data_IF_049745158561
#
_entry.id   IF_049745158561
#
_cell.length_a   1.000
_cell.length_b   1.000
_cell.length_c   1.000
_cell.angle_alpha   90.00
_cell.angle_beta   90.00
_cell.angle_gamma   90.00
#
_symmetry.space_group_name_H-M   'P 1'
#
loop_
_entity.id
_entity.type
_entity.pdbx_description
1 polymer ?
#
# COMPACT_ATOMS: atom_id res chain seq x y z
N UNK A 1 25.92 73.36 -28.54
CA UNK A 1 26.63 72.39 -28.27
C UNK A 1 26.56 71.27 -27.13
N UNK A 2 27.49 71.82 -26.29
CA UNK A 2 27.31 70.84 -24.61
C UNK A 2 26.33 70.61 -24.27
N UNK A 3 25.16 71.16 -24.25
CA UNK A 3 24.09 70.58 -24.21
C UNK A 3 23.38 69.23 -24.63
N UNK A 4 23.54 69.24 -25.86
CA UNK A 4 22.97 68.06 -27.18
C UNK A 4 24.06 66.65 -26.85
N UNK A 5 25.37 66.95 -26.12
CA UNK A 5 26.37 65.89 -26.05
C UNK A 5 25.77 65.52 -24.85
N UNK A 6 25.71 65.90 -23.97
CA UNK A 6 25.11 65.23 -22.26
C UNK A 6 23.95 64.44 -22.33
N UNK A 7 22.67 64.94 -23.10
CA UNK A 7 21.41 64.20 -23.70
C UNK A 7 21.73 63.14 -24.42
N UNK A 8 22.74 63.08 -25.14
CA UNK A 8 22.96 62.15 -26.07
C UNK A 8 23.76 61.13 -25.33
N UNK A 9 24.49 61.46 -24.28
CA UNK A 9 25.44 60.58 -23.43
C UNK A 9 24.73 59.80 -22.56
N UNK A 10 23.85 60.26 -22.07
CA UNK A 10 22.71 59.97 -21.09
C UNK A 10 21.80 59.12 -21.41
N UNK A 11 21.19 59.25 -23.21
CA UNK A 11 20.61 58.39 -23.81
C UNK A 11 21.40 56.79 -24.08
N UNK A 12 22.58 57.17 -24.21
CA UNK A 12 23.50 55.81 -24.54
C UNK A 12 23.50 55.00 -23.25
N UNK A 13 23.66 55.84 -22.48
CA UNK A 13 24.38 54.89 -20.74
C UNK A 13 22.71 53.98 -20.51
N UNK A 14 21.92 54.90 -20.24
CA UNK A 14 20.38 54.39 -20.37
C UNK A 14 20.00 52.97 -20.98
N UNK A 15 20.56 53.00 -22.35
CA UNK A 15 19.91 51.45 -23.18
C UNK A 15 21.09 50.97 -22.83
N UNK A 16 22.41 50.83 -22.71
CA UNK A 16 23.37 49.81 -22.31
C UNK A 16 22.73 49.33 -21.20
N UNK A 17 22.23 49.95 -20.25
CA UNK A 17 21.94 49.53 -18.37
C UNK A 17 20.92 48.38 -18.90
N UNK A 18 20.12 48.15 -19.97
CA UNK A 18 19.32 46.97 -20.24
C UNK A 18 20.03 45.86 -20.53
N UNK A 19 21.49 45.75 -21.09
CA UNK A 19 21.78 44.34 -21.00
C UNK A 19 22.32 43.75 -19.96
N UNK A 20 22.76 44.44 -18.28
CA UNK A 20 23.28 44.13 -17.08
C UNK A 20 21.83 43.65 -16.94
N UNK A 21 20.86 44.38 -16.92
CA UNK A 21 19.27 44.04 -16.30
C UNK A 21 18.84 42.72 -16.71
N UNK A 22 18.84 41.98 -17.99
CA UNK A 22 18.75 41.16 -18.97
C UNK A 22 19.91 40.23 -18.07
N UNK A 23 21.29 40.10 -18.00
CA UNK A 23 22.09 39.00 -17.08
C UNK A 23 21.40 38.86 -16.34
N UNK A 24 21.45 39.76 -14.90
CA UNK A 24 20.57 39.59 -13.90
C UNK A 24 19.36 38.81 -13.90
N UNK A 25 18.48 39.23 -14.68
CA UNK A 25 16.97 38.49 -14.94
C UNK A 25 17.49 37.12 -15.09
N UNK A 26 18.59 36.81 -16.16
CA UNK A 26 18.75 35.54 -16.59
C UNK A 26 19.34 34.73 -15.34
N UNK A 27 20.41 35.06 -14.77
CA UNK A 27 20.73 34.53 -13.56
C UNK A 27 20.02 34.00 -12.39
N UNK A 28 19.26 35.46 -12.18
CA UNK A 28 18.12 35.17 -10.96
C UNK A 28 16.98 33.94 -11.91
N UNK A 29 16.39 33.11 -13.15
CA UNK A 29 16.01 32.58 -13.58
C UNK A 29 16.27 31.25 -13.61
N UNK A 30 17.82 31.28 -13.80
CA UNK A 30 18.56 30.28 -13.98
C UNK A 30 18.94 29.43 -12.35
N UNK A 31 19.27 30.25 -11.79
CA UNK A 31 19.03 30.19 -10.01
C UNK A 31 17.91 29.79 -9.16
N UNK A 32 16.55 30.38 -9.49
CA UNK A 32 15.11 29.57 -9.42
C UNK A 32 14.86 28.87 -9.75
N UNK A 33 15.48 28.25 -10.87
CA UNK A 33 15.13 26.88 -11.98
C UNK A 33 15.89 25.94 -10.86
N UNK A 34 16.99 25.82 -10.77
CA UNK A 34 17.83 24.78 -9.92
C UNK A 34 17.45 24.64 -8.29
N UNK A 35 17.60 26.19 -8.00
CA UNK A 35 16.65 25.83 -5.92
C UNK A 35 15.33 25.46 -6.15
N UNK A 36 14.33 25.37 -7.13
CA UNK A 36 13.58 24.63 -7.01
C UNK A 36 13.25 23.58 -7.77
N UNK A 37 14.02 22.82 -8.64
CA UNK A 37 14.58 21.72 -8.63
C UNK A 37 15.41 20.74 -7.34
N UNK A 38 16.18 21.37 -6.66
CA UNK A 38 16.77 21.23 -5.28
C UNK A 38 16.00 21.11 -4.34
N UNK A 39 14.74 21.53 -4.42
CA UNK A 39 13.77 21.33 -3.39
C UNK A 39 12.83 20.62 -3.71
N UNK A 40 12.51 20.19 -4.64
CA UNK A 40 11.85 18.55 -5.00
C UNK A 40 12.67 17.66 -4.64
N UNK A 41 13.86 17.71 -4.93
CA UNK A 41 14.80 16.28 -4.53
C UNK A 41 14.70 16.42 -3.54
N UNK A 42 15.22 17.48 -2.04
CA UNK A 42 15.07 17.13 -0.89
C UNK A 42 13.78 16.98 -0.02
N UNK A 43 12.48 17.50 -1.03
CA UNK A 43 11.57 16.85 -0.82
C UNK A 43 11.17 15.75 -0.91
N UNK A 44 11.33 14.86 -1.99
CA UNK A 44 11.34 13.56 -2.50
C UNK A 44 11.97 12.69 -1.42
N UNK A 45 13.53 13.18 -1.16
CA UNK A 45 13.90 12.41 -0.30
C UNK A 45 13.50 12.13 0.94
N UNK A 46 13.48 13.12 1.71
CA UNK A 46 12.69 13.04 3.15
C UNK A 46 11.33 12.05 2.56
N UNK A 47 10.44 12.29 1.55
CA UNK A 47 9.38 11.65 1.68
C UNK A 47 9.28 10.24 1.55
N UNK A 48 10.34 9.48 0.91
CA UNK A 48 10.69 8.67 0.82
C UNK A 48 11.33 7.65 1.76
N UNK A 49 12.04 8.09 2.70
CA UNK A 49 12.91 8.12 4.00
C UNK A 49 11.77 8.18 5.28
N UNK A 50 10.53 9.15 5.06
CA UNK A 50 9.59 8.85 5.92
C UNK A 50 9.02 7.49 5.77
N UNK A 51 8.36 7.86 4.67
CA UNK A 51 7.52 6.45 4.49
C UNK A 51 8.15 5.17 4.73
N UNK A 52 9.24 5.14 4.15
CA UNK A 52 10.25 3.84 4.38
C UNK A 52 10.22 3.53 5.88
N UNK A 53 10.15 4.63 6.57
CA UNK A 53 10.45 4.17 8.52
C UNK A 53 8.93 4.13 8.98
N UNK A 54 8.04 4.60 8.05
CA UNK A 54 6.96 4.20 8.34
C UNK A 54 6.10 2.80 8.28
N UNK A 55 6.26 2.72 6.81
CA UNK A 55 5.89 1.17 6.38
C UNK A 55 6.96 0.01 7.09
N UNK A 56 8.05 -0.02 7.58
CA UNK A 56 9.42 -0.51 8.19
C UNK A 56 8.50 -1.08 9.65
N UNK A 57 7.94 0.36 10.25
CA UNK A 57 7.74 0.57 11.95
C UNK A 57 6.31 -0.01 11.58
N UNK A 58 5.00 -0.68 10.53
CA UNK A 58 3.90 -0.85 10.19
C UNK A 58 4.41 -2.33 10.44
N UNK A 59 5.28 -2.97 9.58
CA UNK A 59 5.58 -4.27 9.64
C UNK A 59 5.94 -4.77 11.10
N UNK A 60 6.90 -4.29 11.26
CA UNK A 60 7.64 -4.13 13.06
C UNK A 60 6.33 -4.82 14.11
N UNK A 61 5.25 -3.85 13.74
CA UNK A 61 4.34 -3.94 14.81
C UNK A 61 3.58 -5.32 14.55
N UNK A 62 3.48 -5.60 13.13
CA UNK A 62 2.51 -6.36 12.74
C UNK A 62 3.57 -8.34 13.14
N UNK A 63 4.76 -7.82 12.90
CA UNK A 63 5.72 -8.80 13.44
C UNK A 63 5.53 -9.01 14.98
N UNK A 64 5.47 -8.08 15.78
CA UNK A 64 5.55 -8.09 17.27
C UNK A 64 3.82 -8.98 17.77
N UNK A 65 3.07 -8.18 17.16
CA UNK A 65 1.67 -8.31 17.49
C UNK A 65 1.66 -10.17 17.34
N UNK A 66 2.16 -10.59 16.35
CA UNK A 66 1.19 -12.27 15.84
C UNK A 66 2.87 -13.14 16.68
N UNK A 67 4.12 -12.64 17.31
CA UNK A 67 4.75 -13.39 17.81
C UNK A 67 4.51 -13.71 18.76
N UNK A 68 3.71 -12.16 19.75
CA UNK A 68 3.31 -12.10 21.08
C UNK A 68 2.35 -12.71 21.21
N UNK A 69 1.33 -12.85 20.37
CA UNK A 69 -0.08 -13.71 20.35
C UNK A 69 0.39 -15.41 19.97
N UNK A 70 1.12 -15.14 19.52
CA UNK A 70 1.26 -17.21 19.03
C UNK A 70 1.92 -17.31 20.52
N UNK A 71 2.40 -16.71 21.72
CA UNK A 71 2.77 -17.11 22.91
C UNK A 71 1.79 -17.13 23.80
N UNK A 72 0.36 -16.47 23.66
CA UNK A 72 -0.93 -15.96 24.56
C UNK A 72 -1.24 -17.71 24.85
N UNK A 73 -1.63 -17.60 26.09
CA UNK A 73 -2.24 -18.86 26.56
C UNK A 73 -3.64 -18.80 26.24
N UNK A 74 -4.63 -17.67 25.99
CA UNK A 74 -5.68 -17.93 25.21
C UNK A 74 -5.43 -18.48 23.41
N UNK A 75 -4.29 -18.01 23.08
CA UNK A 75 -4.65 -18.36 21.60
C UNK A 75 -3.59 -20.02 21.60
N UNK A 76 -2.86 -20.48 22.78
CA UNK A 76 -2.66 -22.00 22.98
C UNK A 76 -3.73 -22.67 23.44
N UNK A 77 -4.97 -22.10 24.26
CA UNK A 77 -5.56 -23.14 24.72
C UNK A 77 -6.74 -23.41 23.75
N UNK A 78 -7.09 -22.46 22.72
CA UNK A 78 -8.01 -22.12 21.63
C UNK A 78 -7.75 -23.25 20.64
N UNK A 79 -6.28 -22.68 20.47
CA UNK A 79 -5.74 -23.86 19.38
C UNK A 79 -6.08 -25.63 19.84
N UNK A 80 -5.59 -25.68 20.70
CA UNK A 80 -6.05 -26.89 21.49
C UNK A 80 -7.21 -27.34 21.44
N UNK A 81 -7.99 -26.68 21.77
CA UNK A 81 -9.30 -27.04 21.73
C UNK A 81 -10.04 -26.99 20.79
N UNK A 82 -9.58 -26.06 19.38
CA UNK A 82 -10.50 -26.42 18.32
C UNK A 82 -9.99 -27.55 17.32
N UNK A 83 -8.15 -27.82 17.96
CA UNK A 83 -7.94 -28.53 17.20
C UNK A 83 -8.39 -30.45 17.41
N UNK A 84 -9.03 -29.93 19.00
CA UNK A 84 -9.36 -31.37 19.47
C UNK A 84 -11.00 -31.47 19.72
N UNK A 85 -11.53 -30.12 19.01
CA UNK A 85 -12.92 -30.47 18.33
C UNK A 85 -13.09 -30.82 16.90
N UNK A 86 -12.18 -30.50 16.47
CA UNK A 86 -12.36 -30.79 14.61
C UNK A 86 -12.03 -32.26 14.28
N UNK A 87 -11.14 -32.63 15.21
CA UNK A 87 -10.90 -33.59 15.11
C UNK A 87 -12.09 -35.05 15.69
N UNK A 88 -12.27 -34.53 16.60
CA UNK A 88 -13.56 -35.17 16.68
C UNK A 88 -14.61 -35.29 16.04
N UNK A 89 -15.19 -34.33 15.41
CA UNK A 89 -16.36 -34.14 14.38
C UNK A 89 -15.92 -35.06 13.23
N UNK A 90 -14.45 -35.03 12.97
CA UNK A 90 -13.74 -35.79 12.25
C UNK A 90 -14.37 -37.35 11.53
N UNK A 91 -14.26 -37.79 13.11
CA UNK A 91 -14.76 -39.25 13.39
C UNK A 91 -16.19 -39.31 13.68
N UNK A 92 -17.31 -38.48 13.69
CA UNK A 92 -18.64 -38.82 13.85
C UNK A 92 -19.11 -39.45 12.87
N UNK A 93 -20.53 -40.31 13.01
CA UNK A 93 -21.33 -40.44 12.33
C UNK A 93 -22.47 -39.75 11.71
N UNK A 94 -22.63 -38.47 12.04
CA UNK A 94 -23.39 -37.17 11.83
C UNK A 94 -22.72 -36.62 10.96
N UNK A 95 -21.79 -36.79 10.32
CA UNK A 95 -20.83 -36.04 9.33
C UNK A 95 -21.60 -35.42 7.85
N UNK A 96 -22.47 -36.77 7.63
CA UNK A 96 -23.30 -36.12 6.06
C UNK A 96 -24.57 -35.35 6.45
N UNK A 97 -24.98 -34.71 7.33
CA UNK A 97 -25.85 -33.54 7.82
C UNK A 97 -25.58 -32.50 7.12
N UNK A 98 -26.00 -32.17 6.15
CA UNK A 98 -25.98 -30.44 5.19
C UNK A 98 -27.02 -30.27 4.36
N UNK A 99 -27.52 -28.89 4.37
CA UNK A 99 -28.19 -28.28 3.44
C UNK A 99 -27.35 -28.10 1.98
N UNK A 100 -27.44 -28.93 1.06
CA UNK A 100 -26.68 -29.18 -0.21
C UNK A 100 -27.34 -27.89 -1.33
N UNK A 101 -29.03 -27.00 -0.98
CA UNK A 101 -29.11 -26.30 -1.47
C UNK A 101 -28.46 -25.05 -0.72
N UNK A 102 -28.01 -24.50 0.10
CA UNK A 102 -27.42 -23.18 1.00
C UNK A 102 -25.93 -23.85 0.59
N UNK A 103 -25.13 -24.78 0.49
CA UNK A 103 -24.22 -25.40 -0.01
C UNK A 103 -23.93 -24.60 -1.44
N UNK A 104 -24.30 -25.31 -2.23
CA UNK A 104 -24.53 -24.81 -3.63
C UNK A 104 -24.93 -23.85 -3.78
N UNK A 105 -25.45 -22.52 -2.87
CA UNK A 105 -26.17 -21.01 -3.05
C UNK A 105 -24.71 -20.29 -2.79
N UNK A 106 -23.91 -20.66 -1.64
CA UNK A 106 -22.84 -20.03 -1.31
C UNK A 106 -21.58 -20.28 -2.23
N UNK A 107 -21.09 -21.32 -2.89
CA UNK A 107 -20.15 -21.60 -3.78
C UNK A 107 -20.27 -21.64 -5.39
N UNK A 108 -21.77 -21.20 -5.69
CA UNK A 108 -22.31 -20.43 -7.04
C UNK A 108 -22.24 -18.65 -6.55
N UNK A 109 -22.31 -18.17 -5.40
CA UNK A 109 -21.73 -16.92 -5.08
C UNK A 109 -20.21 -16.51 -5.28
N UNK A 110 -19.28 -17.28 -4.57
CA UNK A 110 -18.05 -17.53 -4.77
C UNK A 110 -17.76 -17.46 -6.00
N UNK A 111 -18.07 -18.53 -7.02
CA UNK A 111 -17.96 -18.47 -8.30
C UNK A 111 -17.97 -16.74 -9.05
N UNK A 112 -19.57 -16.38 -8.56
CA UNK A 112 -19.65 -14.98 -9.36
C UNK A 112 -18.84 -13.90 -9.02
N UNK A 113 -18.78 -13.93 -8.08
CA UNK A 113 -17.68 -12.27 -7.56
C UNK A 113 -16.24 -12.49 -7.74
N UNK A 114 -15.81 -13.73 -7.67
CA UNK A 114 -14.14 -13.78 -7.79
C UNK A 114 -14.05 -13.64 -9.34
N UNK A 115 -12.84 -13.02 -9.44
CA UNK A 115 -12.03 -12.03 -10.12
C UNK A 115 -11.91 -13.16 -11.63
N UNK A 116 -12.51 -13.65 -12.70
CA UNK A 116 -11.95 -14.28 -13.64
C UNK A 116 -11.73 -16.12 -13.25
N UNK A 117 -12.62 -16.25 -12.57
CA UNK A 117 -12.76 -17.83 -11.67
C UNK A 117 -14.03 -18.54 -12.73
N UNK A 118 -13.52 -19.67 -12.84
CA UNK A 118 -13.76 -20.12 -13.86
C UNK A 118 -15.12 -21.71 -13.09
N UNK A 119 -15.86 -23.03 -14.13
CA UNK A 119 -16.67 -23.47 -13.31
C UNK A 119 -15.22 -24.70 -13.07
N UNK A 120 -13.77 -25.01 -13.58
CA UNK A 120 -13.22 -26.06 -13.20
C UNK A 120 -12.68 -25.81 -11.23
N UNK A 121 -12.96 -24.22 -11.12
CA UNK A 121 -12.14 -23.53 -9.74
C UNK A 121 -13.65 -23.63 -8.93
N UNK A 122 -14.82 -23.71 -9.19
CA UNK A 122 -15.92 -24.43 -8.82
C UNK A 122 -15.90 -25.95 -8.15
N UNK A 123 -15.69 -26.65 -8.75
CA UNK A 123 -15.52 -27.87 -8.49
C UNK A 123 -13.89 -28.29 -8.05
N UNK A 124 -12.88 -27.54 -8.23
CA UNK A 124 -12.15 -27.80 -7.65
C UNK A 124 -12.46 -27.44 -5.81
N UNK A 125 -12.86 -26.20 -5.71
CA UNK A 125 -13.01 -25.37 -4.14
C UNK A 125 -14.22 -25.99 -3.36
N UNK A 126 -15.26 -26.98 -4.35
CA UNK A 126 -16.28 -27.95 -3.87
C UNK A 126 -15.51 -29.22 -2.88
N UNK A 127 -14.27 -29.15 -3.26
CA UNK A 127 -13.73 -30.67 -2.92
C UNK A 127 -13.24 -30.84 -1.91
N UNK A 128 -14.01 -30.61 -0.51
CA UNK A 128 -13.69 -30.42 0.56
C UNK A 128 -14.18 -31.56 1.42
N UNK A 129 -13.56 -31.77 3.00
CA UNK A 129 -13.51 -32.73 3.65
C UNK A 129 -15.06 -32.75 4.25
N UNK A 130 -15.52 -33.92 4.59
CA UNK A 130 -16.86 -33.69 5.34
C UNK A 130 -16.97 -32.42 6.38
N UNK A 131 -16.09 -32.76 7.38
CA UNK A 131 -16.17 -32.04 8.55
C UNK A 131 -15.92 -30.24 8.09
N UNK A 132 -15.20 -30.23 6.96
CA UNK A 132 -15.50 -28.94 6.20
C UNK A 132 -16.85 -28.24 5.77
N UNK A 133 -17.51 -29.47 5.00
CA UNK A 133 -19.47 -29.00 4.82
C UNK A 133 -19.85 -28.57 5.89
N UNK A 134 -19.86 -29.70 6.98
CA UNK A 134 -20.52 -29.49 8.33
C UNK A 134 -20.17 -28.37 8.73
N UNK A 135 -18.63 -27.80 9.23
CA UNK A 135 -18.30 -26.67 9.96
C UNK A 135 -18.77 -25.61 8.73
N UNK A 136 -18.79 -25.56 8.01
CA UNK A 136 -19.23 -24.32 6.73
C UNK A 136 -20.62 -24.03 6.70
N UNK A 137 -21.62 -25.19 6.97
CA UNK A 137 -22.59 -25.14 6.72
C UNK A 137 -23.13 -24.49 8.12
N UNK A 138 -22.71 -24.98 9.33
CA UNK A 138 -22.78 -24.02 10.35
C UNK A 138 -23.07 -22.43 10.43
N UNK A 139 -21.53 -22.48 10.24
CA UNK A 139 -20.84 -20.86 10.57
C UNK A 139 -20.66 -20.20 9.07
N UNK A 140 -21.32 -20.24 8.12
CA UNK A 140 -21.14 -19.82 6.74
C UNK A 140 -22.53 -19.51 6.16
N UNK A 141 -23.21 -21.07 5.77
CA UNK A 141 -23.92 -21.01 4.90
C UNK A 141 -25.49 -21.08 5.64
N UNK A 142 -25.70 -21.26 6.82
CA UNK A 142 -26.65 -21.28 7.96
C UNK A 142 -26.34 -19.79 8.60
N UNK A 143 -25.66 -19.62 9.15
CA UNK A 143 -24.93 -17.93 9.34
C UNK A 143 -25.92 -17.15 9.17
N UNK A 144 -26.85 -16.23 9.86
CA UNK A 144 -27.87 -15.08 9.07
C UNK A 144 -27.35 -13.86 8.46
N UNK A 145 -25.87 -13.40 9.46
CA UNK A 145 -25.12 -12.39 9.08
C UNK A 145 -25.00 -12.16 7.61
N UNK A 146 -25.01 -11.14 7.00
CA UNK A 146 -24.45 -11.10 5.64
C UNK A 146 -23.51 -11.19 5.00
N UNK A 147 -22.82 -11.38 3.99
CA UNK A 147 -21.56 -12.34 3.61
C UNK A 147 -20.46 -10.86 3.69
N UNK A 148 -19.46 -11.11 4.01
CA UNK A 148 -18.21 -10.60 4.36
C UNK A 148 -18.65 -9.96 6.33
N UNK A 149 -19.65 -10.42 6.74
CA UNK A 149 -20.07 -10.29 8.05
C UNK A 149 -20.32 -11.64 9.05
N UNK A 150 -20.20 -12.42 8.01
CA UNK A 150 -20.04 -13.86 8.89
C UNK A 150 -19.01 -13.70 10.67
N UNK A 151 -18.07 -13.46 10.55
CA UNK A 151 -17.71 -13.29 11.88
C UNK A 151 -18.27 -12.54 12.99
N UNK A 152 -19.82 -11.75 12.87
CA UNK A 152 -20.59 -11.16 14.01
C UNK A 152 -20.94 -12.76 14.46
N UNK A 153 -21.58 -13.52 14.02
CA UNK A 153 -21.79 -14.71 14.63
C UNK A 153 -21.09 -15.43 15.68
N UNK A 154 -21.64 -15.32 17.11
CA UNK A 154 -20.95 -16.19 18.09
C UNK A 154 -21.53 -17.06 18.59
N UNK A 155 -22.09 -17.82 18.65
CA UNK A 155 -22.61 -19.21 18.60
C UNK A 155 -24.00 -19.68 17.63
N UNK A 156 -23.93 -21.02 17.51
CA UNK A 156 -24.90 -21.78 16.77
C UNK A 156 -25.90 -22.60 17.44
N UNK A 157 -25.76 -22.59 19.22
CA UNK A 157 -26.50 -22.71 19.96
C UNK A 157 -26.61 -24.24 19.59
N UNK A 158 -26.00 -25.44 19.10
CA UNK A 158 -26.15 -26.50 18.57
C UNK A 158 -25.41 -27.37 20.22
N UNK A 159 -24.58 -26.77 20.95
CA UNK A 159 -24.44 -27.07 22.49
C UNK A 159 -22.77 -28.10 21.78
N UNK A 160 -22.42 -27.90 20.14
CA UNK A 160 -21.19 -29.01 20.75
C UNK A 160 -19.97 -28.03 21.29
N UNK A 161 -18.91 -29.23 21.71
CA UNK A 161 -17.76 -28.89 21.85
C UNK A 161 -17.24 -27.81 21.24
N UNK A 162 -17.09 -28.01 19.67
CA UNK A 162 -16.99 -26.78 18.45
C UNK A 162 -17.45 -25.37 19.18
N UNK A 163 -18.75 -24.92 18.86
CA UNK A 163 -20.11 -23.90 19.24
C UNK A 163 -19.50 -23.73 20.92
N UNK A 164 -19.24 -24.38 21.87
CA UNK A 164 -18.70 -24.18 23.00
C UNK A 164 -17.30 -23.32 22.92
N UNK A 165 -16.63 -23.64 22.25
CA UNK A 165 -15.07 -23.28 22.41
C UNK A 165 -15.34 -21.92 20.94
N UNK A 166 -16.03 -21.96 20.45
CA UNK A 166 -16.67 -20.60 19.65
C UNK A 166 -16.84 -19.77 20.18
N UNK A 167 -18.05 -19.48 20.90
CA UNK A 167 -18.77 -18.96 22.04
C UNK A 167 -17.42 -18.08 23.21
N UNK A 168 -16.56 -19.27 23.69
CA UNK A 168 -15.90 -18.66 24.42
C UNK A 168 -14.80 -17.53 24.09
N UNK A 169 -13.90 -17.83 22.45
CA UNK A 169 -12.93 -17.08 22.36
C UNK A 169 -13.26 -16.53 20.76
N UNK A 170 -14.27 -16.63 20.22
CA UNK A 170 -14.12 -16.11 18.95
C UNK A 170 -14.77 -14.63 19.26
N UNK A 171 -15.53 -14.42 20.12
CA UNK A 171 -15.63 -12.70 20.38
C UNK A 171 -14.29 -11.92 21.12
N UNK A 172 -13.31 -12.34 21.81
CA UNK A 172 -11.93 -12.22 22.05
C UNK A 172 -10.91 -11.83 20.38
N UNK A 173 -11.28 -12.97 19.51
CA UNK A 173 -10.39 -12.87 18.48
C UNK A 173 -11.03 -11.63 17.43
N UNK A 174 -12.88 -11.84 17.70
CA UNK A 174 -12.99 -10.97 16.61
C UNK A 174 -12.52 -9.41 17.11
N UNK A 175 -12.58 -9.12 18.36
CA UNK A 175 -12.25 -7.97 18.99
C UNK A 175 -10.78 -7.23 18.71
N UNK A 176 -9.92 -8.36 18.54
CA UNK A 176 -8.72 -8.12 18.21
C UNK A 176 -8.67 -8.23 16.80
N UNK A 177 -8.69 -8.88 15.98
CA UNK A 177 -9.24 -8.61 14.48
C UNK A 177 -9.58 -6.95 13.86
N UNK A 178 -11.13 -6.62 14.94
CA UNK A 178 -11.05 -5.61 14.33
C UNK A 178 -10.83 -3.91 15.01
N UNK A 179 -9.89 -4.65 15.94
CA UNK A 179 -9.46 -3.38 16.92
C UNK A 179 -7.83 -3.09 15.85
N UNK A 180 -7.30 -3.93 14.94
CA UNK A 180 -6.01 -3.86 14.59
C UNK A 180 -6.14 -3.95 12.99
N UNK A 181 -7.42 -4.18 12.44
CA UNK A 181 -7.99 -3.98 11.08
C UNK A 181 -7.39 -5.51 10.45
N UNK A 182 -7.20 -6.33 11.30
CA UNK A 182 -6.60 -7.53 10.14
C UNK A 182 -7.78 -8.18 9.29
N UNK A 183 -7.25 -8.43 8.07
CA UNK A 183 -8.64 -9.06 7.12
C UNK A 183 -9.31 -10.52 7.87
N UNK A 184 -8.60 -11.69 8.58
CA UNK A 184 -8.66 -12.72 8.51
C UNK A 184 -7.40 -13.35 9.89
N UNK A 185 -8.10 -14.21 10.66
CA UNK A 185 -6.74 -14.70 11.90
C UNK A 185 -7.22 -15.80 12.01
N UNK A 186 -6.36 -17.12 11.30
CA UNK A 186 -6.36 -18.20 11.70
C UNK A 186 -5.64 -19.12 12.82
N UNK A 187 -6.36 -20.49 12.80
CA UNK A 187 -5.73 -21.55 13.71
C UNK A 187 -5.75 -22.64 12.78
N UNK A 188 -4.12 -23.29 12.46
CA UNK A 188 -4.11 -24.28 11.38
C UNK A 188 -3.02 -25.32 12.46
N UNK A 189 -3.59 -26.21 12.38
CA UNK A 189 -3.17 -27.85 12.69
C UNK A 189 -2.00 -28.48 11.88
N UNK A 190 -1.06 -28.78 12.30
CA UNK A 190 -0.11 -28.68 12.09
C UNK A 190 0.33 -30.05 11.26
N UNK A 191 -0.64 -31.55 11.47
CA UNK A 191 -0.49 -32.94 11.20
C UNK A 191 -1.11 -32.83 9.45
N UNK A 192 -1.81 -32.35 9.23
CA UNK A 192 -3.12 -32.44 8.11
C UNK A 192 -3.05 -30.66 7.37
N UNK A 193 -2.53 -29.60 8.14
CA UNK A 193 -2.72 -28.47 7.55
C UNK A 193 -4.56 -28.01 7.52
N UNK A 194 -4.82 -28.41 8.13
CA UNK A 194 -6.57 -28.16 8.54
C UNK A 194 -6.73 -26.34 8.98
N UNK A 195 -7.45 -26.10 8.74
CA UNK A 195 -7.95 -24.66 8.73
C UNK A 195 -9.17 -24.92 10.41
N UNK A 196 -8.68 -25.02 11.39
CA UNK A 196 -9.77 -25.46 12.61
C UNK A 196 -10.16 -24.53 13.37
N UNK A 197 -10.06 -23.04 13.06
CA UNK A 197 -10.41 -21.99 12.78
C UNK A 197 -10.11 -20.50 11.99
N UNK A 198 -10.98 -19.66 12.34
CA UNK A 198 -11.11 -18.44 11.13
C UNK A 198 -11.96 -17.40 11.90
N UNK A 199 -11.41 -16.33 11.70
CA UNK A 199 -12.69 -15.22 12.58
C UNK A 199 -13.13 -15.08 11.69
N UNK A 200 -12.65 -14.43 9.85
CA UNK A 200 -13.70 -13.73 8.94
C UNK A 200 -15.10 -15.15 8.52
N UNK A 201 -14.74 -16.09 8.55
CA UNK A 201 -15.31 -17.39 7.99
C UNK A 201 -15.37 -17.21 6.31
N UNK A 202 -14.64 -17.26 5.33
CA UNK A 202 -14.49 -17.46 4.03
C UNK A 202 -14.58 -19.06 3.75
N UNK A 203 -14.48 -19.26 2.16
CA UNK A 203 -14.75 -20.73 1.87
C UNK A 203 -13.40 -21.83 2.36
N UNK A 204 -12.41 -21.18 2.50
CA UNK A 204 -11.04 -21.49 3.10
C UNK A 204 -11.27 -22.19 4.59
N UNK A 205 -11.94 -21.79 5.46
CA UNK A 205 -12.49 -22.13 6.65
C UNK A 205 -12.73 -23.78 6.59
N UNK A 206 -12.09 -24.52 7.63
CA UNK A 206 -12.14 -25.83 7.63
C UNK A 206 -11.76 -26.78 6.82
N UNK A 207 -10.83 -26.15 5.94
CA UNK A 207 -10.57 -26.84 4.73
C UNK A 207 -8.88 -27.00 5.04
N UNK A 208 -8.27 -28.01 4.66
CA UNK A 208 -6.55 -28.96 4.48
C UNK A 208 -6.04 -27.92 3.61
N UNK A 209 -5.07 -27.13 3.78
CA UNK A 209 -4.26 -26.61 3.42
C UNK A 209 -2.64 -27.74 2.27
N UNK A 210 -2.81 -28.32 2.66
CA UNK A 210 -2.12 -29.63 2.50
C UNK A 210 -2.56 -30.40 1.33
N UNK A 211 -3.96 -30.54 1.78
CA UNK A 211 -4.65 -31.70 0.60
C UNK A 211 -5.90 -31.17 0.11
N UNK A 212 -6.21 -29.87 0.51
CA UNK A 212 -7.53 -29.47 0.01
C UNK A 212 -7.25 -28.08 -0.97
N UNK A 213 -8.32 -27.50 -1.44
CA UNK A 213 -8.77 -26.86 -2.82
C UNK A 213 -7.18 -25.95 -2.55
N UNK A 214 -6.80 -25.00 -1.51
CA UNK A 214 -6.09 -23.74 -1.34
C UNK A 214 -4.47 -24.55 -0.87
N UNK A 215 -3.92 -25.32 -1.17
CA UNK A 215 -2.84 -25.96 -1.30
C UNK A 215 -1.50 -25.45 -1.74
N UNK A 216 -1.84 -25.14 -2.86
CA UNK A 216 -1.18 -23.84 -3.79
C UNK A 216 -1.05 -22.73 -3.35
N UNK A 217 -2.07 -21.79 -2.42
CA UNK A 217 -1.75 -20.72 -2.54
C UNK A 217 -0.27 -20.03 -1.21
N UNK A 218 -0.32 -18.55 -1.45
CA UNK A 218 0.67 -18.13 0.09
C UNK A 218 0.47 -18.35 1.45
N UNK A 219 -1.23 -18.67 1.23
CA UNK A 219 -1.60 -19.45 2.78
C UNK A 219 -1.01 -20.32 3.24
N UNK A 220 -0.94 -21.62 2.03
CA UNK A 220 -0.73 -22.61 2.46
C UNK A 220 1.01 -22.66 2.62
N UNK A 221 1.46 -21.71 1.78
CA UNK A 221 2.88 -22.05 1.90
C UNK A 221 3.66 -21.22 3.56
N UNK A 222 2.77 -20.13 3.77
CA UNK A 222 2.87 -19.45 5.00
C UNK A 222 3.33 -21.16 6.02
N UNK A 223 2.05 -21.47 6.27
CA UNK A 223 2.01 -22.57 7.04
C UNK A 223 2.98 -23.48 6.93
N UNK A 224 3.34 -23.58 5.91
CA UNK A 224 4.17 -25.04 5.30
C UNK A 224 6.05 -24.26 6.29
N UNK A 225 6.26 -23.47 5.90
CA UNK A 225 7.55 -22.66 5.76
C UNK A 225 7.56 -22.61 7.57
N UNK A 226 6.58 -22.42 8.48
CA UNK A 226 6.20 -22.45 9.73
C UNK A 226 6.64 -23.16 10.42
N UNK A 227 6.04 -24.82 10.06
CA UNK A 227 6.16 -25.98 10.19
C UNK A 227 7.73 -26.50 9.92
N UNK A 228 8.38 -26.25 8.66
CA UNK A 228 9.37 -26.55 8.52
C UNK A 228 10.16 -26.09 9.33
N UNK A 229 10.16 -24.98 10.27
CA UNK A 229 11.36 -23.84 10.86
C UNK A 229 10.59 -22.87 12.16
N UNK A 230 10.03 -24.14 13.13
CA UNK A 230 9.29 -23.79 13.87
C UNK A 230 9.87 -22.32 14.80
N UNK A 231 10.33 -21.61 14.71
CA UNK A 231 11.53 -20.81 15.45
C UNK A 231 11.02 -19.78 14.76
N UNK A 232 10.78 -19.20 13.58
CA UNK A 232 10.68 -17.76 12.79
C UNK A 232 9.17 -18.16 12.39
N UNK A 233 8.97 -16.67 12.55
CA UNK A 233 7.77 -16.08 11.95
C UNK A 233 8.13 -15.96 10.13
N UNK A 234 6.87 -16.22 9.51
CA UNK A 234 6.88 -16.10 8.03
C UNK A 234 5.86 -15.50 7.66
N UNK A 235 6.44 -14.24 7.14
CA UNK A 235 5.46 -13.08 5.79
C UNK A 235 5.85 -13.77 4.66
N UNK A 236 4.64 -13.92 3.70
CA UNK A 236 4.60 -14.28 2.72
C UNK A 236 5.18 -12.99 1.30
N UNK A 237 5.02 -12.99 0.34
CA UNK A 237 4.75 -11.89 -0.75
C UNK A 237 2.96 -12.07 -1.10
N UNK A 238 2.52 -11.10 -1.84
CA UNK A 238 1.19 -10.61 -2.39
C UNK A 238 0.90 -11.76 -3.43
N UNK A 239 -0.19 -12.57 -3.66
CA UNK A 239 -0.82 -13.01 -4.55
C UNK A 239 -2.26 -13.37 -4.52
N UNK A 240 -2.95 -13.36 -5.57
CA UNK A 240 -4.65 -13.90 -5.54
C UNK A 240 -4.88 -14.81 -4.93
N UNK A 241 -6.23 -14.28 -4.13
CA UNK A 241 -6.50 -15.44 -2.78
C UNK A 241 -7.88 -15.60 -3.09
N UNK A 242 -8.16 -16.54 -3.70
CA UNK A 242 -9.62 -16.99 -4.48
C UNK A 242 -10.67 -17.02 -3.69
N UNK A 243 -10.31 -17.13 -1.97
CA UNK A 243 -11.70 -17.21 -0.86
C UNK A 243 -12.08 -15.59 -0.96
N UNK A 244 -10.89 -14.99 -1.01
CA UNK A 244 -11.13 -13.34 -0.70
C UNK A 244 -11.49 -12.91 -2.57
N UNK A 245 -11.49 -13.33 -3.18
CA UNK A 245 -12.52 -13.11 -4.26
C UNK A 245 -11.62 -12.94 -5.28
N UNK A 246 -10.32 -13.35 -5.57
CA UNK A 246 -8.77 -13.42 -6.08
C UNK A 246 -8.77 -11.94 -5.72
N UNK A 247 -8.61 -11.42 -4.96
CA UNK A 247 -7.96 -10.10 -4.12
C UNK A 247 -6.65 -10.29 -3.66
N UNK A 248 -5.85 -9.54 -3.96
CA UNK A 248 -4.23 -9.70 -3.67
C UNK A 248 -4.15 -10.20 -1.86
N UNK A 249 -3.56 -10.61 -1.51
CA UNK A 249 -3.29 -11.13 -0.01
C UNK A 249 -1.80 -11.78 0.18
N UNK A 250 -1.55 -11.51 1.49
CA UNK A 250 -0.35 -11.85 1.77
C UNK A 250 -0.72 -12.13 3.40
N UNK A 251 0.77 -13.17 3.86
CA UNK A 251 0.12 -14.23 5.37
C UNK A 251 0.88 -13.68 5.80
N UNK A 252 1.04 -13.49 7.24
CA UNK A 252 2.09 -14.01 8.40
C UNK A 252 1.74 -14.79 8.99
N UNK A 253 2.58 -15.92 9.16
CA UNK A 253 1.98 -16.54 9.97
C UNK A 253 3.67 -17.17 11.06
N UNK A 254 2.71 -17.43 12.35
CA UNK A 254 3.99 -18.14 13.55
C UNK A 254 3.30 -18.98 14.55
N UNK A 255 4.40 -19.84 15.10
CA UNK A 255 4.39 -21.40 15.46
C UNK A 255 3.91 -21.21 16.57
N UNK A 256 2.79 -21.71 16.99
CA UNK A 256 1.92 -21.55 18.30
C UNK A 256 3.20 -23.03 19.29
N UNK A 257 3.52 -22.57 20.51
CA UNK A 257 4.26 -23.90 21.05
C UNK A 257 3.61 -24.04 22.61
N UNK A 258 4.12 -24.83 23.09
CA UNK A 258 3.59 -25.05 24.59
C UNK A 258 4.86 -26.36 24.63
N UNK A 259 5.90 -25.67 25.66
CA UNK A 259 7.35 -26.73 26.06
C UNK A 259 8.10 -27.40 24.78
N UNK A 260 8.36 -26.10 23.63
CA UNK A 260 8.85 -26.48 22.91
C UNK A 260 8.19 -26.90 21.54
N UNK A 261 7.13 -28.04 22.15
CA UNK A 261 6.48 -28.53 21.10
C UNK A 261 5.23 -27.73 20.00
N UNK A 262 5.38 -28.35 19.15
CA UNK A 262 4.53 -27.29 17.92
C UNK A 262 3.28 -27.85 18.14
N UNK A 263 2.38 -26.96 18.70
CA UNK A 263 0.75 -27.25 18.44
C UNK A 263 -0.16 -26.97 17.35
N UNK A 264 0.43 -25.88 16.65
CA UNK A 264 -0.17 -25.17 15.38
C UNK A 264 -0.04 -24.01 14.97
N UNK A 265 -0.04 -23.54 14.24
CA UNK A 265 -0.05 -22.20 13.43
C UNK A 265 -0.91 -21.34 13.58
N UNK A 266 -0.15 -19.96 14.17
CA UNK A 266 -1.54 -18.89 14.15
C UNK A 266 -1.08 -17.82 12.45
N UNK A 267 -1.94 -17.47 12.08
CA UNK A 267 -1.85 -16.96 11.00
C UNK A 267 -2.72 -15.96 10.67
N UNK A 268 -2.29 -14.56 10.30
CA UNK A 268 -3.22 -13.32 10.44
C UNK A 268 -2.96 -12.83 8.57
N UNK A 269 -4.31 -12.78 7.91
CA UNK A 269 -4.50 -12.29 6.61
C UNK A 269 -3.90 -10.89 6.63
N UNK A 270 -2.88 -10.31 6.13
CA UNK A 270 -2.51 -8.95 6.02
C UNK A 270 -3.61 -7.44 5.79
N UNK A 271 -3.78 -6.33 6.25
CA UNK A 271 -4.93 -5.78 6.06
C UNK A 271 -4.40 -4.61 5.09
N UNK A 272 -4.49 -4.94 3.90
CA UNK A 272 -4.08 -4.21 3.22
C UNK A 272 -4.68 -2.43 2.89
N UNK A 273 -5.87 -2.07 3.55
CA UNK A 273 -6.21 -0.98 3.75
C UNK A 273 -5.57 -0.21 4.56
N UNK A 274 -4.62 -1.04 5.39
CA UNK A 274 -3.86 0.06 6.35
C UNK A 274 -2.67 -0.25 6.15
N UNK A 275 -2.16 -0.65 5.04
CA UNK A 275 -0.54 -0.68 4.32
C UNK A 275 -1.08 1.06 3.39
N UNK A 276 -2.09 1.22 2.30
CA UNK A 276 -2.87 1.63 2.04
C UNK A 276 -2.22 3.28 2.97
N UNK A 277 -3.36 3.07 3.66
CA UNK A 277 -3.31 4.24 4.93
C UNK A 277 -2.09 4.68 5.14
N UNK A 278 -1.43 3.73 5.60
CA UNK A 278 0.44 4.42 6.19
C UNK A 278 0.64 5.41 5.02
N UNK A 279 0.44 5.02 3.92
CA UNK A 279 1.44 5.71 2.65
C UNK A 279 0.29 6.85 2.36
N UNK A 280 -0.58 6.49 2.68
CA UNK A 280 -1.33 7.91 2.05
C UNK A 280 -1.04 9.33 2.68
N UNK A 281 -1.02 10.37 1.70
CA UNK A 281 -0.35 11.50 1.59
C UNK A 281 -1.67 12.94 2.50
N UNK A 282 -1.60 14.20 3.00
CA UNK A 282 -2.34 15.04 3.37
C UNK A 282 -3.55 15.11 2.11
N UNK A 283 -4.61 15.09 2.22
CA UNK A 283 -6.07 15.43 0.93
C UNK A 283 -5.13 16.70 -0.08
N UNK A 284 -3.91 17.53 0.75
CA UNK A 284 -3.65 18.60 -0.21
C UNK A 284 -2.87 18.11 -1.56
N UNK A 285 -2.01 17.02 -1.10
CA UNK A 285 -0.55 16.61 -1.96
C UNK A 285 -0.81 15.77 -2.87
N UNK A 286 -2.75 14.95 -2.59
CA UNK A 286 -2.56 13.95 -3.43
C UNK A 286 -3.03 14.07 -4.68
N UNK A 287 -3.32 14.79 -5.38
CA UNK A 287 -3.09 15.55 -6.89
C UNK A 287 -1.54 15.66 -7.40
N UNK A 288 -0.97 15.69 -6.94
CA UNK A 288 0.92 16.15 -6.91
C UNK A 288 1.92 15.11 -6.44
N UNK A 289 1.57 14.52 -5.65
CA UNK A 289 2.29 13.16 -4.86
C UNK A 289 1.64 11.86 -4.62
N UNK A 290 2.29 11.16 -4.57
CA UNK A 290 1.62 9.55 -4.61
C UNK A 290 3.00 8.61 -3.63
N UNK A 291 2.78 8.04 -3.28
CA UNK A 291 3.40 7.43 -2.38
C UNK A 291 3.07 5.32 -2.44
N UNK A 292 3.67 4.41 -2.90
CA UNK A 292 3.54 3.32 -2.96
C UNK A 292 4.42 2.20 -2.33
N UNK A 293 3.97 0.69 -2.53
CA UNK A 293 5.28 -0.09 -2.29
C UNK A 293 5.59 -0.75 -3.54
N UNK A 294 6.68 -1.10 -4.25
CA UNK A 294 7.05 -2.16 -4.82
C UNK A 294 7.99 -3.54 -4.70
N UNK A 295 7.60 -4.84 -5.38
CA UNK A 295 8.85 -5.50 -5.11
C UNK A 295 9.90 -5.22 -6.21
N UNK A 296 11.54 -6.27 -6.02
CA UNK A 296 12.50 -6.54 -6.86
C UNK A 296 11.86 -6.00 -8.48
N UNK A 297 10.96 -6.72 -8.93
CA UNK A 297 10.52 -6.86 -10.09
C UNK A 297 9.99 -5.90 -10.41
N UNK A 298 9.37 -4.70 -10.14
CA UNK A 298 8.62 -3.95 -10.22
C UNK A 298 6.97 -4.18 -9.99
N UNK A 299 6.90 -4.67 -9.34
CA UNK A 299 5.32 -5.28 -9.47
C UNK A 299 5.10 -4.38 -7.31
N UNK A 300 3.64 -3.82 -8.02
CA UNK A 300 3.33 -2.92 -7.05
C UNK A 300 2.49 -4.48 -6.02
N UNK A 301 2.79 -3.38 -4.50
CA UNK A 301 2.21 -4.55 -3.31
C UNK A 301 2.23 -3.40 -2.35
N UNK A 302 1.53 -2.17 -2.83
CA UNK A 302 0.07 -1.65 -1.88
C UNK A 302 -0.61 -0.82 -2.76
N UNK A 303 -1.97 -0.20 -2.97
CA UNK A 303 -2.78 0.65 -3.62
C UNK A 303 -1.69 2.04 -4.10
N UNK A 304 -2.17 2.85 -5.22
CA UNK A 304 -1.71 4.12 -4.85
C UNK A 304 -2.95 4.93 -4.67
N UNK A 305 -2.47 5.87 -3.35
CA UNK A 305 -3.84 6.50 -2.90
C UNK A 305 -4.70 7.20 -3.66
N UNK A 306 -4.01 7.29 -5.14
CA UNK A 306 -4.55 8.63 -6.47
C UNK A 306 -5.51 7.61 -7.36
N UNK A 307 -5.49 6.28 -7.06
CA UNK A 307 -6.30 5.62 -8.13
C UNK A 307 -7.13 4.58 -7.56
N UNK A 308 -8.57 5.07 -7.94
CA UNK A 308 -9.80 4.72 -7.64
C UNK A 308 -10.22 2.70 -7.15
N UNK A 309 -9.17 2.03 -8.56
CA UNK A 309 -8.91 1.07 -8.41
C UNK A 309 -7.68 -0.07 -8.02
N UNK A 310 -7.66 -0.33 -7.68
CA UNK A 310 -6.50 -1.55 -7.01
C UNK A 310 -5.48 -1.76 -7.95
N UNK A 311 -4.50 -1.28 -7.30
CA UNK A 311 -3.12 -1.49 -8.06
C UNK A 311 -2.00 -2.77 -7.66
N UNK A 312 -2.41 -3.19 -6.44
CA UNK A 312 -1.22 -4.25 -6.22
C UNK A 312 -1.86 -5.80 -7.67
N UNK A 313 -0.36 -5.96 -7.06
CA UNK A 313 0.13 -6.88 -8.56
C UNK A 313 0.32 -6.24 -10.16
N UNK A 314 0.30 -4.54 -9.97
CA UNK A 314 0.13 -4.19 -11.16
C UNK A 314 1.76 -4.11 -11.39
N UNK A 315 2.29 -4.02 -12.68
CA UNK A 315 3.72 -3.75 -13.13
C UNK A 315 3.94 -2.08 -13.05
N UNK A 316 4.89 -1.27 -12.09
CA UNK A 316 4.97 0.06 -11.81
C UNK A 316 5.92 0.35 -13.42
N UNK A 317 5.63 1.66 -13.62
CA UNK A 317 6.54 2.47 -14.52
C UNK A 317 7.87 3.14 -14.32
N UNK A 318 8.32 2.88 -13.06
CA UNK A 318 9.30 2.75 -12.49
C UNK A 318 10.75 2.54 -13.09
N UNK A 319 11.31 3.09 -13.84
CA UNK A 319 12.54 2.80 -14.38
C UNK A 319 13.84 2.43 -13.43
N UNK A 320 14.99 1.61 -13.97
CA UNK A 320 15.97 1.59 -13.30
C UNK A 320 15.84 0.58 -11.69
N UNK A 321 15.21 -0.08 -11.46
CA UNK A 321 14.64 -0.59 -10.11
C UNK A 321 15.63 -1.52 -9.93
N UNK A 322 16.43 -2.09 -10.38
CA UNK A 322 17.44 -2.80 -10.00
C UNK A 322 18.57 -2.18 -9.07
N UNK A 323 18.53 -0.66 -9.25
CA UNK A 323 19.65 0.18 -7.96
C UNK A 323 18.88 0.44 -7.35
N UNK A 324 17.77 0.38 -6.81
CA UNK A 324 17.03 0.99 -5.50
C UNK A 324 17.13 0.01 -4.62
N UNK A 325 17.53 -1.65 -5.03
CA UNK A 325 17.68 -2.63 -4.16
C UNK A 325 19.39 -3.26 -3.77
N UNK A 326 19.92 -1.95 -4.37
CA UNK A 326 21.76 -2.37 -4.17
C UNK A 326 21.94 -2.05 -2.63
N UNK A 327 21.37 -0.62 -2.44
CA UNK A 327 21.87 -0.16 -1.20
C UNK A 327 20.16 0.66 -0.33
N UNK A 328 20.69 0.01 1.14
CA UNK A 328 19.17 0.32 1.82
C UNK A 328 18.89 1.54 2.42
N UNK A 329 20.54 2.17 2.61
CA UNK A 329 19.94 3.75 2.82
C UNK A 329 20.20 4.52 1.72
N UNK A 330 20.32 4.20 0.45
CA UNK A 330 20.28 4.83 -0.36
C UNK A 330 19.01 5.53 -0.47
N UNK A 331 18.91 6.58 -1.41
CA UNK A 331 17.64 7.13 -1.85
C UNK A 331 17.81 7.62 -3.59
N UNK A 332 17.18 6.02 -3.88
CA UNK A 332 17.75 6.36 -5.84
C UNK A 332 16.27 7.34 -6.50
N UNK A 333 16.63 8.36 -7.36
CA UNK A 333 15.99 9.19 -7.91
C UNK A 333 15.82 8.84 -9.43
N UNK A 334 14.48 9.32 -10.04
CA UNK A 334 14.10 8.79 -11.23
C UNK A 334 13.01 10.07 -11.86
N UNK A 335 13.32 9.50 -13.21
CA UNK A 335 12.22 10.63 -14.18
C UNK A 335 11.61 9.27 -14.96
N UNK A 336 10.32 9.44 -15.35
CA UNK A 336 9.36 8.28 -16.52
C UNK A 336 7.87 8.81 -15.92
N UNK A 337 7.47 7.93 -17.06
CA UNK A 337 5.68 8.76 -16.97
C UNK A 337 4.95 7.44 -16.27
N UNK A 338 4.22 8.07 -15.15
CA UNK A 338 3.38 7.12 -14.55
C UNK A 338 2.21 6.64 -15.26
N UNK A 339 1.36 5.69 -14.38
CA UNK A 339 0.66 5.19 -14.70
C UNK A 339 -0.67 5.39 -15.14
N UNK A 340 -0.78 7.20 -15.11
CA UNK A 340 -1.82 7.73 -15.38
C UNK A 340 -0.92 8.79 -16.69
N UNK A 341 -0.26 8.25 -17.21
CA UNK A 341 0.48 8.97 -18.72
C UNK A 341 1.13 10.27 -18.03
N UNK A 342 1.28 10.47 -16.72
CA UNK A 342 1.81 11.72 -16.38
C UNK A 342 3.29 11.56 -15.93
N UNK A 343 3.99 12.96 -16.55
CA UNK A 343 5.51 13.15 -16.03
C UNK A 343 5.32 13.20 -14.65
N UNK A 344 6.57 12.29 -14.08
CA UNK A 344 6.83 12.24 -13.19
C UNK A 344 8.37 12.59 -12.41
N UNK A 345 8.63 13.22 -11.30
CA UNK A 345 10.20 12.78 -10.60
C UNK A 345 9.70 11.93 -9.57
N UNK A 346 10.40 10.71 -9.57
CA UNK A 346 10.07 10.08 -8.23
C UNK A 346 11.59 10.09 -7.18
N UNK A 347 11.49 9.55 -6.02
CA UNK A 347 12.50 9.32 -5.51
C UNK A 347 11.80 7.61 -4.49
N UNK A 348 12.96 6.50 -4.51
CA UNK A 348 12.80 4.68 -4.17
C UNK A 348 13.22 4.60 -3.47
N UNK A 349 13.59 4.21 -1.94
CA UNK A 349 13.94 3.89 -0.57
C UNK A 349 13.56 2.03 -0.25
N UNK A 350 14.78 0.89 -0.36
CA UNK A 350 14.49 0.29 0.08
C UNK A 350 13.60 -0.06 1.53
N UNK A 351 13.24 -0.84 1.49
CA UNK A 351 12.43 -1.54 2.39
C UNK A 351 13.33 -2.86 3.13
N UNK A 352 13.05 -2.48 5.10
CA UNK A 352 13.95 -3.40 5.95
C UNK A 352 12.77 -4.73 6.07
N UNK A 353 12.22 -5.12 5.32
CA UNK A 353 10.87 -6.23 5.92
C UNK A 353 12.29 -7.48 6.10
N UNK A 354 11.21 -8.62 6.86
CA UNK A 354 12.26 -9.77 6.88
C UNK A 354 11.31 -10.27 5.86
N UNK A 355 12.71 -11.02 4.99
CA UNK A 355 12.70 -11.90 3.98
C UNK A 355 11.89 -11.09 2.96
N UNK A 356 11.40 -9.87 2.63
CA UNK A 356 10.99 -9.36 1.52
C UNK A 356 11.80 -8.71 0.95
N UNK A 357 12.09 -8.35 -0.57
CA UNK A 357 12.73 -7.14 -0.98
C UNK A 357 11.84 -6.49 -1.90
N UNK A 358 11.23 -5.42 -1.02
CA UNK A 358 10.17 -4.04 -1.45
C UNK A 358 10.97 -2.76 -1.06
N UNK A 359 10.20 -1.99 -1.58
CA UNK A 359 11.04 -0.45 -1.74
C UNK A 359 9.36 0.27 -1.50
N UNK A 360 9.46 1.38 -1.20
CA UNK A 360 9.07 2.64 -1.32
C UNK A 360 9.01 3.58 -2.84
N UNK A 361 8.05 3.72 -3.13
CA UNK A 361 8.34 4.91 -4.79
C UNK A 361 7.36 6.01 -3.83
N UNK A 362 8.16 7.48 -4.57
CA UNK A 362 7.30 8.29 -4.35
C UNK A 362 7.78 8.95 -5.40
N UNK A 363 6.36 9.47 -6.11
CA UNK A 363 6.43 10.78 -7.32
C UNK A 363 5.87 11.92 -6.64
N UNK A 364 6.76 12.59 -7.59
CA UNK A 364 5.78 14.32 -7.62
C UNK A 364 5.93 14.61 -8.99
N UNK A 365 4.55 14.94 -9.31
CA UNK A 365 3.75 15.51 -10.82
C UNK A 365 4.89 16.57 -11.24
N UNK A 366 5.85 16.10 -12.49
CA UNK A 366 6.72 17.31 -13.19
C UNK A 366 5.39 18.67 -13.78
N UNK A 367 4.49 18.59 -14.00
CA UNK A 367 3.44 19.24 -14.33
C UNK A 367 3.61 20.54 -13.13
N UNK A 368 2.61 20.22 -11.62
CA UNK A 368 2.96 20.85 -10.68
C UNK A 368 3.79 21.54 -10.07
N UNK A 369 5.27 21.22 -10.07
CA UNK A 369 6.16 22.05 -9.59
C UNK A 369 7.00 22.56 -11.02
N UNK A 370 6.73 22.24 -11.73
CA UNK A 370 6.83 23.43 -13.31
C UNK A 370 6.27 24.56 -13.25
N UNK A 371 5.03 24.61 -12.67
CA UNK A 371 3.54 25.46 -12.96
C UNK A 371 4.36 27.20 -12.51
N UNK A 372 4.92 26.46 -10.71
CA UNK A 372 5.50 27.72 -10.49
C UNK A 372 6.96 27.73 -11.12
N UNK A 373 7.62 27.14 -11.19
CA UNK A 373 8.86 28.04 -12.48
C UNK A 373 8.20 28.76 -13.71
N UNK A 374 6.96 28.45 -14.14
CA UNK A 374 5.92 29.02 -15.55
C UNK A 374 5.61 30.74 -15.27
N UNK A 375 5.18 30.13 -13.88
CA UNK A 375 4.47 31.70 -13.10
C UNK A 375 5.42 32.56 -12.72
N UNK A 376 6.30 32.16 -12.27
CA UNK A 376 7.73 33.36 -12.11
C UNK A 376 8.66 33.38 -13.40
N UNK A 377 9.26 32.90 -14.34
CA UNK A 377 9.45 32.93 -15.78
C UNK A 377 8.09 34.07 -16.46
N UNK A 378 7.36 34.03 -16.30
CA UNK A 378 6.39 34.88 -17.00
C UNK A 378 6.36 36.31 -16.16
N UNK A 379 6.66 36.44 -14.49
CA UNK A 379 5.85 37.88 -14.02
C UNK A 379 7.55 38.38 -14.31
N UNK A 380 8.76 37.73 -14.47
CA UNK A 380 10.16 37.90 -14.68
C UNK A 380 9.80 38.68 -16.49
N UNK A 381 9.49 38.28 -17.40
CA UNK A 381 9.26 38.67 -18.35
C UNK A 381 8.69 40.13 -18.58
N UNK A 382 7.37 40.13 -17.53
CA UNK A 382 6.73 41.52 -17.58
C UNK A 382 7.07 42.76 -16.74
N UNK A 383 8.07 42.08 -16.01
CA UNK A 383 8.72 43.09 -15.42
C UNK A 383 10.11 43.85 -16.09
N UNK A 384 10.68 42.64 -17.14
CA UNK A 384 11.42 43.24 -17.81
C UNK A 384 10.48 43.98 -18.99
N UNK A 385 9.62 43.68 -19.34
CA UNK A 385 8.89 44.36 -20.54
C UNK A 385 8.69 45.98 -19.93
N UNK A 386 7.98 45.74 -18.71
CA UNK A 386 8.05 47.18 -18.11
C UNK A 386 9.25 48.04 -17.94
N UNK A 387 10.29 47.40 -17.60
CA UNK A 387 11.50 48.01 -17.77
C UNK A 387 11.79 49.11 -18.42
N UNK A 388 12.23 48.03 -19.63
CA UNK A 388 12.36 48.43 -20.99
C UNK A 388 11.59 49.89 -21.27
N UNK A 389 10.12 49.89 -21.46
CA UNK A 389 9.08 50.64 -21.40
C UNK A 389 9.46 51.79 -20.72
N UNK A 390 9.83 51.78 -19.67
CA UNK A 390 10.00 53.20 -18.80
C UNK A 390 11.57 53.42 -19.00
N UNK A 391 12.78 52.67 -19.58
CA UNK A 391 13.96 53.45 -19.81
C UNK A 391 14.06 54.33 -21.07
N UNK A 392 13.14 53.36 -22.11
CA UNK A 392 12.33 54.46 -23.49
C UNK A 392 11.44 55.32 -23.15
N UNK A 393 10.64 55.18 -21.99
CA UNK A 393 10.38 56.53 -22.06
C UNK A 393 10.84 57.66 -21.39
N UNK A 394 11.65 57.77 -20.13
CA UNK A 394 12.87 58.37 -19.84
C UNK A 394 13.90 59.03 -20.66
N UNK A 395 14.20 57.86 -21.55
CA UNK A 395 14.92 58.29 -22.69
C UNK A 395 14.43 59.11 -23.82
N UNK A 396 13.35 58.93 -24.35
CA UNK A 396 12.35 59.79 -25.12
C UNK A 396 12.10 61.25 -24.06
N UNK A 397 11.74 61.59 -22.91
CA UNK A 397 11.54 62.57 -22.29
C UNK A 397 13.13 63.50 -22.35
N UNK A 398 14.16 62.87 -21.82
CA UNK A 398 14.84 63.49 -21.69
C UNK A 398 15.54 64.24 -23.65
N UNK A 399 14.90 63.78 -24.32
CA UNK A 399 14.96 64.55 -26.00
C UNK A 399 13.68 65.74 -26.24
N UNK A 400 13.25 65.84 -25.36
CA UNK A 400 11.97 66.79 -25.34
C UNK A 400 11.75 68.34 -24.89
N UNK A 401 12.20 69.30 -26.06
CA UNK A 401 12.03 70.46 -25.77
C UNK A 401 12.19 71.29 -24.69
N UNK A 402 10.85 70.90 -23.90
CA UNK A 402 10.43 71.09 -22.54
C UNK A 402 10.93 71.30 -21.64
N UNK A 403 12.19 70.19 -21.17
CA UNK A 403 12.29 70.12 -19.97
C UNK A 403 14.04 70.78 -19.56
N UNK A 404 13.94 71.73 -21.20
CA UNK A 404 15.12 72.59 -21.02
C UNK A 404 15.22 74.42 -19.65
N UNK A 405 13.86 74.04 -19.38
CA UNK A 405 13.46 75.18 -18.08
C UNK A 405 13.04 74.84 -16.71
N UNK A 406 13.08 73.32 -16.44
CA UNK A 406 12.77 73.13 -14.33
C UNK A 406 13.80 73.17 -13.71
N UNK A 407 15.40 72.90 -14.57
CA UNK A 407 16.48 72.49 -13.92
C UNK A 407 17.43 74.34 -13.97
N UNK A 408 17.05 75.17 -13.35
CA UNK A 408 17.84 76.17 -13.22
C UNK A 408 17.45 76.65 -11.70
N UNK A 409 18.48 76.11 -10.72
CA UNK A 409 18.54 77.05 -9.45
C UNK A 409 20.19 76.41 -9.39
#
# INVERSE_FOLDING_TARGET
MKKNFKQETLRKTLLTSIVPFVILMAISLIFTYQNKLKAVDDALDILANEKSAAVNNYFETIFHQIETSSHDLTIINAMKGFREAYNNLSNSDTINSYDQNLFNKRYSYQLKNTINATKDNLESWKSISPTARLLQSKYIFENKEPIGEKHNLTTTYDNSEYDKLHTLYHPLMREFLESFGYYDIFLVEPQNGNVVYSVFKEVDYATSLFNGPYKGTKFAEAVKQVIKSPKTVFLTDFDIYAPSYNAQAAFIAAPIKEENKLLGVLVFQMPIDKIKDTLKLDDKFKTFLNSYIIDKKGVIKSDIPSMDVSTIGMKSSANNIENIFSNIDEVHFSEYLNLNDESVKSAAKKLNIKGQEWAVVSEYSKEYYMADIYKFVSYSFIVLIIGIAFILWVSNKCQAPNFRSSFKV
#
